data_IF_643344529857
#
_entry.id   IF_643344529857
#
_cell.length_a   1.000
_cell.length_b   1.000
_cell.length_c   1.000
_cell.angle_alpha   90.00
_cell.angle_beta   90.00
_cell.angle_gamma   90.00
#
_symmetry.space_group_name_H-M   'P 1'
#
loop_
_entity.id
_entity.type
_entity.pdbx_description
1 polymer ?
#
# COMPACT_ATOMS: atom_id res chain seq x y z
N UNK A 1 8.62 -12.04 -12.63
CA UNK A 1 8.40 -10.47 -13.58
C UNK A 1 6.87 -10.48 -14.06
N UNK A 2 6.44 -9.26 -13.45
CA UNK A 2 4.98 -9.15 -13.91
C UNK A 2 4.97 -9.28 -15.60
N UNK A 3 5.36 -8.49 -16.49
CA UNK A 3 5.43 -8.41 -17.84
C UNK A 3 5.25 -9.74 -17.95
N UNK A 4 6.15 -10.78 -17.97
CA UNK A 4 6.16 -12.02 -18.37
C UNK A 4 5.04 -12.68 -18.22
N UNK A 5 4.42 -13.00 -16.71
CA UNK A 5 3.36 -13.31 -16.74
C UNK A 5 2.35 -12.57 -17.15
N UNK A 6 2.44 -11.43 -17.40
CA UNK A 6 1.59 -11.10 -18.37
C UNK A 6 1.24 -11.52 -19.72
N UNK A 7 2.46 -11.45 -20.06
CA UNK A 7 2.71 -12.33 -21.34
C UNK A 7 2.07 -13.45 -21.70
N UNK A 8 2.12 -14.24 -20.95
CA UNK A 8 1.96 -15.63 -20.79
C UNK A 8 0.04 -15.69 -20.79
N UNK A 9 -0.28 -14.92 -19.96
CA UNK A 9 -2.01 -14.86 -19.82
C UNK A 9 -2.55 -14.21 -21.25
N UNK A 10 -1.83 -14.02 -22.17
CA UNK A 10 -2.73 -13.34 -23.21
C UNK A 10 -3.56 -14.33 -24.26
N UNK A 11 -2.43 -15.12 -24.43
CA UNK A 11 -3.35 -16.49 -24.74
C UNK A 11 -4.83 -17.15 -24.13
N UNK A 12 -5.06 -17.01 -22.84
CA UNK A 12 -6.41 -17.18 -22.37
C UNK A 12 -6.93 -15.93 -23.00
N UNK A 13 -6.83 -15.57 -23.40
CA UNK A 13 -7.90 -14.57 -24.28
C UNK A 13 -8.56 -14.44 -25.41
N UNK A 14 -9.51 -14.33 -25.90
CA UNK A 14 -10.07 -14.36 -27.02
C UNK A 14 -10.85 -13.31 -27.18
N UNK A 15 -10.96 -12.79 -28.94
CA UNK A 15 -11.63 -11.71 -29.14
C UNK A 15 -12.06 -12.42 -30.67
N UNK A 16 -13.12 -12.12 -31.11
CA UNK A 16 -13.90 -12.08 -32.36
C UNK A 16 -13.56 -13.63 -32.94
N UNK A 17 -13.92 -14.55 -31.79
CA UNK A 17 -13.68 -15.78 -32.40
C UNK A 17 -11.91 -16.73 -32.22
N UNK A 18 -10.88 -15.30 -32.12
CA UNK A 18 -9.71 -15.88 -32.21
C UNK A 18 -8.89 -15.61 -31.10
N UNK A 19 -8.24 -16.71 -30.32
CA UNK A 19 -7.14 -16.43 -29.34
C UNK A 19 -6.27 -15.55 -29.24
N UNK A 20 -5.86 -14.66 -28.23
CA UNK A 20 -4.65 -13.87 -28.70
C UNK A 20 -3.76 -14.49 -28.42
N UNK A 21 -2.68 -14.18 -29.45
CA UNK A 21 -1.27 -14.24 -29.38
C UNK A 21 -0.32 -13.58 -29.10
N UNK A 22 -0.52 -12.38 -29.46
CA UNK A 22 0.43 -11.26 -30.09
C UNK A 22 -0.22 -9.97 -28.94
N UNK A 23 0.78 -9.32 -27.68
CA UNK A 23 0.51 -8.43 -27.13
C UNK A 23 1.63 -7.33 -26.45
N UNK A 24 1.36 -5.90 -26.81
CA UNK A 24 2.57 -5.03 -26.45
C UNK A 24 2.44 -5.00 -24.70
N UNK A 25 3.51 -5.20 -23.91
CA UNK A 25 3.13 -5.32 -22.75
C UNK A 25 4.94 -4.66 -21.78
N UNK A 26 4.37 -3.50 -21.28
CA UNK A 26 4.82 -2.33 -20.98
C UNK A 26 4.92 -2.18 -19.45
N UNK A 27 6.26 -2.06 -18.70
CA UNK A 27 6.21 -1.34 -17.34
C UNK A 27 6.46 -0.71 -17.13
N UNK A 28 5.89 0.35 -15.87
CA UNK A 28 6.34 1.60 -15.67
C UNK A 28 5.55 1.98 -14.37
N UNK A 29 5.03 3.31 -13.90
CA UNK A 29 4.00 4.07 -12.92
C UNK A 29 2.49 4.77 -13.14
N UNK A 30 1.75 3.89 -12.49
CA UNK A 30 0.41 4.63 -13.00
C UNK A 30 0.52 5.48 -11.54
N UNK A 31 -0.31 7.04 -12.01
CA UNK A 31 -0.94 8.06 -11.09
C UNK A 31 -1.80 7.86 -10.71
N UNK A 32 -2.27 7.51 -9.46
CA UNK A 32 -3.13 6.54 -8.67
C UNK A 32 -4.05 7.77 -8.49
N UNK A 33 -4.56 9.15 -8.59
CA UNK A 33 -4.88 10.21 -8.65
C UNK A 33 -5.66 10.91 -10.24
N UNK A 34 -5.30 9.74 -11.42
CA UNK A 34 -5.67 9.60 -12.80
C UNK A 34 -5.11 10.36 -13.52
N UNK A 35 -3.82 11.24 -13.04
CA UNK A 35 -3.34 12.63 -13.81
C UNK A 35 -1.61 12.33 -13.77
N UNK A 36 -0.83 12.39 -14.42
CA UNK A 36 -1.23 11.89 -16.09
C UNK A 36 -2.09 10.47 -16.04
N UNK A 37 -2.98 10.66 -16.96
CA UNK A 37 -3.94 9.04 -17.53
C UNK A 37 -3.34 8.37 -18.13
N UNK A 38 -1.82 8.19 -17.82
CA UNK A 38 -1.32 7.07 -18.70
C UNK A 38 -0.10 6.29 -17.96
N UNK A 39 0.60 5.59 -18.73
CA UNK A 39 1.45 4.61 -17.89
C UNK A 39 2.67 5.68 -18.36
N UNK A 40 3.75 5.88 -16.95
CA UNK A 40 4.51 6.68 -16.61
C UNK A 40 5.96 5.59 -17.05
N UNK A 41 6.71 5.55 -18.30
CA UNK A 41 7.91 5.05 -18.19
C UNK A 41 8.69 5.46 -17.48
N UNK A 42 9.96 3.85 -17.24
CA UNK A 42 11.27 4.57 -16.69
C UNK A 42 12.25 5.27 -17.66
N UNK A 43 13.36 6.10 -17.32
CA UNK A 43 13.32 6.05 -15.81
C UNK A 43 12.67 7.85 -15.06
N UNK A 44 11.80 7.66 -13.58
CA UNK A 44 11.38 8.52 -13.30
C UNK A 44 11.46 8.38 -11.68
N UNK A 45 11.46 9.34 -11.01
CA UNK A 45 10.90 9.50 -9.56
C UNK A 45 9.81 9.21 -9.25
N UNK A 46 9.34 8.19 -8.39
CA UNK A 46 8.14 8.28 -8.21
C UNK A 46 7.45 9.20 -7.02
N UNK A 47 6.71 10.17 -7.13
CA UNK A 47 5.59 10.05 -5.66
C UNK A 47 4.94 8.84 -5.13
N UNK A 48 4.66 9.24 -3.95
CA UNK A 48 3.75 8.58 -3.16
C UNK A 48 2.35 8.34 -3.85
N UNK A 49 1.81 8.90 -4.91
CA UNK A 49 0.79 8.09 -5.86
C UNK A 49 1.33 7.90 -7.09
N UNK A 50 2.00 7.49 -7.83
CA UNK A 50 2.42 6.69 -8.42
C UNK A 50 3.21 5.13 -7.95
N UNK A 51 1.87 4.16 -8.36
CA UNK A 51 2.13 2.57 -7.77
C UNK A 51 2.33 1.90 -9.37
N UNK A 52 3.58 0.91 -8.75
CA UNK A 52 3.88 -0.10 -10.48
C UNK A 52 2.79 -0.16 -10.65
N UNK A 53 3.38 -0.22 -12.28
CA UNK A 53 2.06 -0.88 -13.12
C UNK A 53 2.69 -1.52 -14.14
N UNK A 54 1.57 -2.44 -14.79
CA UNK A 54 1.89 -3.34 -16.03
C UNK A 54 0.53 -2.61 -16.90
N UNK A 55 1.20 -2.53 -18.14
CA UNK A 55 -0.01 -2.16 -19.40
C UNK A 55 0.37 -2.95 -20.20
N UNK A 56 -0.85 -3.41 -20.79
CA UNK A 56 -0.83 -4.55 -22.15
C UNK A 56 -1.60 -4.29 -22.94
N UNK A 57 -1.42 -4.14 -24.30
CA UNK A 57 -1.91 -3.55 -25.17
C UNK A 57 -2.21 -4.50 -26.30
N UNK A 58 -3.26 -4.92 -26.93
CA UNK A 58 -3.74 -6.40 -27.98
C UNK A 58 -4.32 -4.96 -28.84
N UNK A 59 -3.99 -5.87 -30.05
CA UNK A 59 -4.18 -5.02 -31.47
C UNK A 59 -4.74 -5.79 -32.33
N UNK A 60 -5.97 -6.54 -32.87
CA UNK A 60 -6.29 -6.87 -34.09
C UNK A 60 -6.37 -6.04 -35.42
N UNK A 61 -5.10 -6.24 -36.37
CA UNK A 61 -5.21 -5.53 -37.30
C UNK A 61 -4.10 -6.59 -38.16
N UNK A 62 -3.71 -5.89 -39.41
CA UNK A 62 -2.88 -6.66 -40.44
C UNK A 62 -1.44 -7.15 -39.70
N UNK A 63 -1.63 -8.24 -39.90
CA UNK A 63 -0.13 -8.81 -39.61
C UNK A 63 -0.25 -9.30 -37.78
N UNK A 64 -0.83 -9.30 -36.95
CA UNK A 64 -1.26 -9.39 -35.39
C UNK A 64 -3.05 -9.99 -35.47
N UNK A 65 -2.92 -10.75 -34.62
CA UNK A 65 -3.63 -11.62 -33.78
C UNK A 65 -5.13 -11.66 -34.79
N UNK A 66 -4.52 -12.69 -36.27
CA UNK A 66 -4.94 -13.11 -37.05
C UNK A 66 -5.78 -11.68 -37.73
N UNK A 67 -5.60 -10.70 -37.85
CA UNK A 67 -6.10 -9.58 -38.57
C UNK A 67 -7.39 -8.90 -37.72
N UNK A 68 -7.60 -7.87 -38.73
CA UNK A 68 -8.95 -7.23 -38.73
C UNK A 68 -10.22 -7.75 -37.70
N UNK A 69 -10.90 -7.00 -37.48
CA UNK A 69 -12.55 -7.83 -36.93
C UNK A 69 -13.36 -7.14 -38.23
N UNK A 70 -13.70 -8.73 -38.52
CA UNK A 70 -13.95 -8.23 -39.47
C UNK A 70 -15.56 -7.92 -39.60
N UNK A 71 -15.80 -7.10 -40.66
CA UNK A 71 -17.37 -6.77 -40.67
C UNK A 71 -18.28 -7.70 -41.54
N UNK A 72 -20.09 -7.50 -41.32
CA UNK A 72 -20.69 -8.12 -41.95
C UNK A 72 -21.46 -7.09 -42.88
N UNK A 73 -22.25 -6.02 -42.10
CA UNK A 73 -22.72 -4.98 -43.07
C UNK A 73 -22.03 -4.55 -43.79
N UNK A 74 -20.90 -3.94 -43.08
CA UNK A 74 -20.23 -2.28 -43.84
C UNK A 74 -19.56 -3.29 -45.09
N UNK A 75 -19.34 -4.41 -45.13
CA UNK A 75 -19.22 -5.11 -46.89
C UNK A 75 -19.92 -3.95 -47.67
N UNK A 76 -21.03 -4.35 -47.78
CA UNK A 76 -21.46 -3.07 -48.89
C UNK A 76 -20.90 -1.82 -48.97
N UNK A 77 -20.29 -1.27 -48.48
CA UNK A 77 -19.90 -0.53 -48.60
C UNK A 77 -17.92 -0.66 -48.41
N UNK A 78 -17.70 -1.33 -49.05
CA UNK A 78 -16.28 -1.85 -48.90
C UNK A 78 -15.27 -2.20 -47.84
N UNK A 79 -16.08 -2.12 -46.60
CA UNK A 79 -15.37 -1.88 -45.50
C UNK A 79 -15.53 -3.65 -45.06
N UNK A 80 -13.96 -3.97 -45.28
CA UNK A 80 -14.05 -5.79 -45.28
C UNK A 80 -13.67 -5.70 -43.65
N UNK A 81 -12.93 -5.02 -42.75
CA UNK A 81 -12.55 -5.24 -41.79
C UNK A 81 -12.47 -4.25 -41.33
N UNK A 82 -12.24 -3.80 -39.60
CA UNK A 82 -11.91 -2.55 -38.76
C UNK A 82 -11.08 -3.47 -37.86
N UNK A 83 -9.85 -2.48 -37.82
CA UNK A 83 -8.86 -2.53 -37.13
C UNK A 83 -9.03 -2.14 -35.50
N UNK A 84 -8.39 -2.81 -34.46
CA UNK A 84 -9.09 -2.73 -33.03
C UNK A 84 -7.84 -2.52 -32.07
N UNK A 85 -7.65 -1.89 -31.14
CA UNK A 85 -6.95 -1.64 -29.82
C UNK A 85 -7.71 -1.60 -29.09
N UNK A 86 -7.13 -2.67 -27.49
CA UNK A 86 -6.99 -2.06 -26.53
C UNK A 86 -6.01 -2.19 -25.47
N UNK A 87 -6.01 -1.33 -24.55
CA UNK A 87 -5.01 -1.19 -23.64
C UNK A 87 -5.64 -1.54 -22.41
N UNK A 88 -5.48 -2.54 -20.91
CA UNK A 88 -5.66 -2.25 -19.80
C UNK A 88 -4.29 -2.44 -18.78
N UNK A 89 -4.83 -1.69 -17.65
CA UNK A 89 -3.44 -1.17 -17.10
C UNK A 89 -4.01 -1.67 -16.04
N UNK A 90 -3.33 -2.54 -15.22
CA UNK A 90 -3.10 -2.93 -13.59
C UNK A 90 -2.09 -2.70 -13.05
N UNK A 91 -2.36 -2.45 -11.65
CA UNK A 91 -1.63 -1.50 -10.57
C UNK A 91 -2.11 -2.36 -9.58
N UNK A 92 -1.09 -2.05 -8.32
CA UNK A 92 -1.77 -1.93 -6.89
C UNK A 92 -2.00 -0.77 -6.25
N UNK A 93 -2.79 -0.67 -5.79
CA UNK A 93 -3.30 0.85 -5.26
C UNK A 93 -2.68 0.33 -3.78
N UNK A 94 -2.46 1.88 -3.13
CA UNK A 94 -2.34 1.69 -1.66
C UNK A 94 -3.88 2.48 -1.01
N UNK A 95 -4.04 1.97 -0.31
CA UNK A 95 -5.30 2.14 0.75
C UNK A 95 -5.71 3.41 0.61
N UNK A 96 -6.73 3.96 0.64
CA UNK A 96 -7.26 5.81 1.36
C UNK A 96 -8.18 4.89 2.45
N UNK A 97 -8.43 3.86 2.13
CA UNK A 97 -9.47 3.66 3.47
C UNK A 97 -9.37 2.09 3.85
N UNK A 98 -9.15 2.26 5.43
CA UNK A 98 -9.34 0.58 5.97
C UNK A 98 -10.53 0.61 6.66
N UNK A 99 -10.93 -1.18 6.64
CA UNK A 99 -12.13 -1.54 7.43
C UNK A 99 -11.93 -1.95 8.56
N UNK A 100 -13.12 -2.41 9.03
CA UNK A 100 -12.81 -2.65 10.53
C UNK A 100 -11.76 -3.66 10.83
N UNK A 101 -11.18 -3.73 11.61
CA UNK A 101 -10.10 -4.76 11.80
C UNK A 101 -8.76 -4.77 11.16
N UNK A 102 -8.51 -3.82 10.85
CA UNK A 102 -7.37 -3.67 9.39
C UNK A 102 -6.23 -2.89 9.93
N UNK A 103 -6.82 -1.47 11.18
CA UNK A 103 -5.63 -1.07 12.29
C UNK A 103 -5.12 -1.43 13.47
N UNK A 104 -3.99 -1.34 13.87
CA UNK A 104 -3.27 -1.82 15.01
C UNK A 104 -2.97 -0.14 15.37
N UNK A 105 -3.35 -0.18 17.14
CA UNK A 105 -3.41 1.31 17.39
C UNK A 105 -2.55 2.02 17.94
N UNK A 106 -1.20 2.16 16.79
CA UNK A 106 -0.22 2.94 16.70
C UNK A 106 0.19 4.24 15.37
N UNK A 107 -0.27 5.35 15.57
CA UNK A 107 -0.13 6.07 14.86
C UNK A 107 1.50 6.49 14.82
N UNK A 108 1.84 6.02 13.34
CA UNK A 108 2.98 6.65 13.30
C UNK A 108 3.56 7.91 12.35
N UNK A 109 4.43 8.77 12.66
CA UNK A 109 4.57 9.79 12.36
C UNK A 109 4.95 10.04 10.59
N UNK A 110 4.81 11.03 9.84
CA UNK A 110 4.79 11.03 8.01
C UNK A 110 6.85 11.11 8.04
N UNK A 111 7.32 11.47 9.08
CA UNK A 111 9.00 11.62 8.80
C UNK A 111 9.65 10.47 9.10
N UNK A 112 9.02 9.18 10.21
CA UNK A 112 9.67 8.03 10.13
C UNK A 112 9.49 7.27 8.51
N UNK A 113 8.26 7.44 8.08
CA UNK A 113 7.98 7.06 6.18
C UNK A 113 9.26 7.36 5.86
N UNK A 114 9.05 8.85 5.92
CA UNK A 114 10.02 9.45 4.79
C UNK A 114 11.76 9.06 4.85
N UNK A 115 12.14 8.89 6.62
CA UNK A 115 13.38 8.43 6.71
C UNK A 115 14.00 6.76 6.71
N UNK A 116 12.88 6.31 6.21
CA UNK A 116 12.80 4.23 6.12
C UNK A 116 12.48 3.73 5.14
N UNK A 117 12.11 4.60 4.53
CA UNK A 117 11.22 3.68 2.98
C UNK A 117 11.91 4.44 2.26
N UNK A 118 12.21 3.68 1.39
CA UNK A 118 13.12 3.99 -0.48
C UNK A 118 12.03 4.18 -1.19
N UNK A 119 11.35 5.05 -1.52
CA UNK A 119 10.87 5.04 -2.70
C UNK A 119 11.70 5.46 -4.52
N UNK A 120 12.88 5.65 -4.19
CA UNK A 120 13.43 5.82 -5.13
C UNK A 120 13.94 4.76 -5.59
N UNK A 121 13.68 3.47 -4.93
CA UNK A 121 14.05 2.32 -6.39
C UNK A 121 13.31 1.69 -6.43
N UNK A 122 13.02 0.49 -7.64
CA UNK A 122 11.90 -0.06 -8.00
C UNK A 122 12.20 -1.96 -7.57
N UNK A 123 10.96 -2.25 -6.89
CA UNK A 123 9.86 -2.09 -6.46
C UNK A 123 10.15 -0.90 -5.34
N UNK A 124 9.73 0.09 -5.13
CA UNK A 124 9.91 0.23 -3.36
C UNK A 124 9.84 -0.21 -2.40
N UNK A 125 10.64 -0.33 -1.51
CA UNK A 125 10.89 -1.15 -0.21
C UNK A 125 11.34 -0.35 1.09
N UNK A 126 11.49 -1.06 1.90
CA UNK A 126 12.18 -0.12 3.80
C UNK A 126 13.45 -0.33 3.14
N UNK A 127 14.27 0.62 3.43
CA UNK A 127 15.55 0.95 3.33
C UNK A 127 16.36 0.11 4.26
N UNK A 128 17.20 -0.56 3.77
CA UNK A 128 18.55 -1.36 4.10
C UNK A 128 19.74 -0.93 5.13
N UNK A 129 19.67 -1.35 6.05
CA UNK A 129 21.01 -0.79 6.92
C UNK A 129 22.37 -1.18 5.95
N UNK A 130 23.10 -1.14 5.70
CA UNK A 130 24.39 -1.30 4.98
C UNK A 130 25.24 -2.36 6.07
N UNK A 131 24.99 -2.00 7.45
CA UNK A 131 25.90 -2.85 8.32
C UNK A 131 25.04 -4.34 8.33
N UNK A 132 23.71 -4.29 8.55
CA UNK A 132 23.24 -5.50 9.18
C UNK A 132 22.51 -6.28 7.81
N UNK A 133 22.61 -5.48 6.33
CA UNK A 133 21.98 -5.91 5.32
C UNK A 133 20.41 -6.26 5.03
N UNK A 134 19.61 -5.63 6.51
CA UNK A 134 18.36 -5.57 7.15
C UNK A 134 17.52 -4.44 6.83
N UNK A 135 16.20 -4.37 7.12
CA UNK A 135 15.75 -3.13 6.93
C UNK A 135 16.18 -2.39 8.16
N UNK A 136 16.09 -1.00 8.69
CA UNK A 136 16.41 -0.19 9.38
C UNK A 136 15.47 -1.00 10.59
N UNK A 137 15.92 -0.58 11.49
CA UNK A 137 14.79 -1.08 13.22
C UNK A 137 14.99 0.61 14.03
N UNK A 138 13.78 0.54 13.92
CA UNK A 138 13.43 1.92 15.10
C UNK A 138 12.43 1.61 16.27
N UNK A 139 12.44 2.63 17.29
CA UNK A 139 11.87 2.88 18.13
C UNK A 139 10.63 3.66 18.23
N UNK A 140 9.43 2.87 18.83
CA UNK A 140 7.99 3.51 18.06
C UNK A 140 7.69 4.08 19.95
N UNK A 141 7.49 5.05 20.27
CA UNK A 141 6.89 5.61 21.77
C UNK A 141 7.23 7.00 22.34
N UNK A 142 6.47 8.04 22.94
CA UNK A 142 6.22 9.40 23.34
C UNK A 142 8.16 9.75 24.01
N UNK A 143 8.25 8.96 24.03
CA UNK A 143 10.39 9.51 24.24
C UNK A 143 11.32 9.10 23.18
N UNK A 144 10.50 8.79 22.37
CA UNK A 144 11.75 8.25 21.12
C UNK A 144 11.47 9.31 20.00
N UNK A 145 12.10 10.19 20.07
CA UNK A 145 12.57 11.40 18.53
C UNK A 145 13.59 10.97 17.68
N UNK A 146 13.79 11.04 16.17
CA UNK A 146 14.60 10.82 15.32
C UNK A 146 15.40 12.57 14.73
N UNK A 147 15.88 12.65 15.31
CA UNK A 147 16.26 14.56 14.86
C UNK A 147 14.93 15.36 15.75
N UNK A 148 14.31 15.83 14.56
CA UNK A 148 12.84 16.49 14.97
C UNK A 148 11.65 15.51 14.80
N UNK A 149 11.91 14.77 14.23
CA UNK A 149 10.53 13.19 14.33
C UNK A 149 10.33 12.53 15.18
N UNK A 150 9.32 12.92 15.68
CA UNK A 150 8.33 12.17 17.01
C UNK A 150 8.09 10.56 15.76
N UNK A 151 8.49 10.02 16.79
CA UNK A 151 8.15 8.25 16.39
C UNK A 151 6.90 7.95 16.11
N UNK A 152 6.19 8.15 16.96
CA UNK A 152 4.74 7.49 16.56
C UNK A 152 4.34 7.61 18.15
N UNK A 153 2.88 7.71 18.33
CA UNK A 153 2.39 7.43 19.75
C UNK A 153 0.82 6.39 19.70
N UNK A 154 0.98 5.78 20.50
CA UNK A 154 -0.75 5.28 20.74
C UNK A 154 -1.58 5.65 20.10
N UNK A 155 -3.03 5.10 19.67
CA UNK A 155 -3.72 6.08 19.39
C UNK A 155 -5.19 5.12 19.87
N UNK A 156 -6.41 6.07 20.09
CA UNK A 156 -7.47 5.30 20.50
C UNK A 156 -8.50 5.05 18.79
N UNK A 157 -7.99 5.84 17.83
CA UNK A 157 -8.39 5.88 16.48
C UNK A 157 -9.70 6.37 16.17
N UNK A 158 -10.40 6.78 17.22
CA UNK A 158 -11.75 7.23 17.04
C UNK A 158 -11.32 8.54 18.03
N UNK A 159 -11.86 8.64 19.07
CA UNK A 159 -12.00 9.10 20.63
C UNK A 159 -11.23 9.46 21.10
N UNK A 160 -11.12 10.63 21.71
CA UNK A 160 -10.39 10.92 23.14
C UNK A 160 -10.69 9.88 24.20
N UNK A 161 -10.55 8.53 24.13
CA UNK A 161 -10.86 7.49 24.70
C UNK A 161 -8.99 7.03 25.18
N UNK A 162 -8.97 7.62 26.56
CA UNK A 162 -7.27 7.28 26.51
C UNK A 162 -7.47 6.27 28.01
N UNK A 163 -8.18 5.35 28.07
CA UNK A 163 -8.36 3.77 28.64
C UNK A 163 -7.12 3.29 28.10
N UNK A 164 -6.21 2.43 29.22
CA UNK A 164 -5.56 0.92 28.61
C UNK A 164 -6.49 0.12 28.18
N UNK A 165 -8.00 0.00 28.38
CA UNK A 165 -8.58 -1.18 27.73
C UNK A 165 -9.44 -1.12 26.57
N UNK A 166 -9.75 0.15 26.61
CA UNK A 166 -10.25 0.78 24.64
C UNK A 166 -8.72 0.02 23.54
N UNK A 167 -7.58 0.80 24.41
CA UNK A 167 -6.38 0.61 23.33
C UNK A 167 -6.10 -0.92 23.34
N UNK A 168 -6.21 -1.56 24.42
CA UNK A 168 -5.80 -3.16 24.47
C UNK A 168 -6.86 -4.09 23.98
N UNK A 169 -8.26 -3.42 23.50
CA UNK A 169 -9.01 -4.41 23.09
C UNK A 169 -9.01 -4.02 21.09
N UNK A 170 -8.25 -2.78 20.67
CA UNK A 170 -7.31 -2.29 19.62
C UNK A 170 -6.53 -3.19 19.31
N UNK A 171 -5.44 -3.61 20.11
CA UNK A 171 -4.52 -4.18 19.68
C UNK A 171 -4.91 -5.56 19.46
N UNK A 172 -6.35 -6.13 20.09
CA UNK A 172 -6.61 -7.54 19.89
C UNK A 172 -7.61 -7.22 18.63
N UNK A 173 -8.29 -6.77 18.22
CA UNK A 173 -9.23 -6.74 16.96
C UNK A 173 -9.64 -5.03 16.07
N UNK A 174 -8.45 -4.97 16.39
CA UNK A 174 -8.50 -3.31 15.27
C UNK A 174 -9.50 -2.21 15.25
N UNK A 175 -9.63 -1.36 14.54
CA UNK A 175 -10.39 -0.21 14.66
C UNK A 175 -11.97 -0.75 14.36
N UNK A 176 -12.72 -0.51 15.02
CA UNK A 176 -14.10 -1.07 15.17
C UNK A 176 -15.20 -0.52 13.97
N UNK A 177 -14.38 0.79 12.97
CA UNK A 177 -15.30 1.13 11.95
C UNK A 177 -14.34 1.89 10.86
N UNK A 178 -15.09 2.13 9.85
CA UNK A 178 -13.95 2.30 8.12
C UNK A 178 -13.15 3.38 8.59
N UNK A 179 -11.71 3.84 8.81
CA UNK A 179 -11.04 4.85 8.64
C UNK A 179 -10.32 4.96 7.48
N UNK A 180 -10.77 6.56 7.05
CA UNK A 180 -10.21 7.05 5.85
C UNK A 180 -8.74 7.79 5.70
N UNK A 181 -8.72 8.15 4.95
CA UNK A 181 -7.63 8.95 4.77
C UNK A 181 -8.01 10.69 4.63
N UNK A 182 -7.20 11.22 5.37
CA UNK A 182 -8.22 12.92 5.97
C UNK A 182 -8.74 13.09 7.18
N UNK A 183 -9.44 11.27 7.99
CA UNK A 183 -10.24 11.39 8.80
C UNK A 183 -9.24 12.05 9.81
N UNK A 184 -9.68 12.30 11.00
CA UNK A 184 -9.12 12.70 12.10
C UNK A 184 -9.10 11.18 13.79
N UNK A 185 -7.76 11.14 13.85
CA UNK A 185 -7.44 10.19 15.16
C UNK A 185 -7.36 10.78 16.30
N UNK A 186 -7.73 10.44 17.48
CA UNK A 186 -6.93 11.12 18.50
C UNK A 186 -5.72 10.08 18.88
N UNK A 187 -4.48 11.44 19.14
CA UNK A 187 -3.17 10.62 18.99
C UNK A 187 -2.72 10.98 20.67
N UNK A 188 -2.76 9.42 21.40
CA UNK A 188 -2.46 9.52 23.04
C UNK A 188 -1.07 9.38 23.35
N UNK A 189 -0.62 10.64 23.71
CA UNK A 189 0.85 9.96 24.29
C UNK A 189 0.79 10.29 25.47
N UNK A 190 1.91 9.43 25.97
CA UNK A 190 2.53 8.77 27.63
C UNK A 190 2.59 7.47 27.37
N UNK A 191 3.16 6.79 28.42
CA UNK A 191 3.29 5.70 28.74
C UNK A 191 2.28 4.80 29.13
N UNK A 192 1.95 3.66 28.40
CA UNK A 192 1.09 3.23 29.15
C UNK A 192 1.52 1.48 28.72
N UNK A 193 2.25 1.27 30.04
CA UNK A 193 3.13 0.08 30.49
C UNK A 193 2.37 -1.32 30.06
N UNK A 194 1.24 -1.56 30.29
CA UNK A 194 0.52 -2.93 29.74
C UNK A 194 0.17 -3.35 28.34
N UNK A 195 0.12 -1.95 27.93
CA UNK A 195 0.32 -1.80 26.14
C UNK A 195 1.34 -2.16 25.93
N UNK A 196 2.56 -2.57 25.93
CA UNK A 196 3.57 -2.22 25.67
C UNK A 196 3.86 -4.01 25.66
N UNK A 197 3.33 -4.48 27.07
CA UNK A 197 3.21 -5.89 27.03
C UNK A 197 2.46 -6.61 25.68
N UNK A 198 0.72 -6.39 25.97
CA UNK A 198 0.22 -6.89 24.91
C UNK A 198 0.60 -6.92 23.66
N UNK A 199 1.34 -5.86 23.63
CA UNK A 199 2.10 -5.85 22.12
C UNK A 199 3.28 -6.94 21.84
N UNK A 200 4.42 -6.76 23.06
CA UNK A 200 5.17 -7.83 22.72
C UNK A 200 4.68 -9.38 22.67
N UNK A 201 3.40 -9.73 23.62
CA UNK A 201 2.93 -11.02 23.67
C UNK A 201 2.58 -11.46 21.95
N UNK A 202 1.81 -10.69 20.89
CA UNK A 202 1.83 -10.77 19.81
C UNK A 202 2.70 -10.22 18.78
N UNK A 203 3.64 -9.96 19.31
CA UNK A 203 4.61 -9.60 17.88
C UNK A 203 5.34 -10.52 17.94
N UNK A 204 6.40 -9.99 16.85
CA UNK A 204 7.76 -11.68 16.38
C UNK A 204 8.13 -12.41 17.52
N UNK A 205 8.60 -11.65 18.62
CA UNK A 205 9.22 -12.14 19.79
C UNK A 205 7.79 -13.36 20.62
N UNK A 206 6.35 -13.08 20.73
CA UNK A 206 5.21 -13.67 20.80
C UNK A 206 4.38 -14.64 19.96
N UNK A 207 3.50 -14.24 20.11
CA UNK A 207 2.43 -15.45 19.10
C UNK A 207 2.66 -15.18 18.14
N UNK A 208 2.96 -13.78 17.16
CA UNK A 208 3.22 -13.35 15.79
C UNK A 208 1.56 -13.21 15.36
N UNK A 209 0.60 -12.83 16.33
CA UNK A 209 -0.66 -12.71 15.89
C UNK A 209 -0.89 -10.90 15.43
N UNK A 210 0.16 -9.92 16.22
CA UNK A 210 0.61 -8.41 15.46
C UNK A 210 1.80 -8.47 14.88
N UNK A 211 2.40 -9.17 14.51
CA UNK A 211 4.13 -9.06 13.32
C UNK A 211 3.54 -8.41 12.78
N UNK A 212 3.20 -8.43 11.72
CA UNK A 212 2.46 -7.71 10.78
C UNK A 212 1.29 -6.94 10.60
N UNK A 213 1.59 -5.76 11.03
CA UNK A 213 0.34 -4.62 11.49
C UNK A 213 0.35 -3.48 10.30
N UNK A 214 -0.94 -3.16 10.29
CA UNK A 214 -1.04 -1.73 9.30
C UNK A 214 -1.42 -0.49 10.60
N UNK A 215 -0.81 0.80 10.13
CA UNK A 215 -1.19 1.75 10.88
C UNK A 215 -1.54 2.99 10.36
N UNK A 216 -1.94 3.76 11.08
CA UNK A 216 -2.13 5.10 10.67
C UNK A 216 -0.93 6.05 10.44
N UNK A 217 -1.06 6.37 9.58
CA UNK A 217 0.28 7.53 9.21
C UNK A 217 -0.05 8.89 9.70
N UNK A 218 -0.03 9.36 10.23
CA UNK A 218 0.17 10.97 10.44
C UNK A 218 1.13 12.01 10.50
N UNK A 219 0.28 13.36 10.42
CA UNK A 219 1.72 14.34 10.22
C UNK A 219 2.56 14.65 11.79
N UNK A 220 2.06 14.55 12.78
CA UNK A 220 3.19 14.44 14.00
C UNK A 220 1.96 13.94 15.07
N UNK A 221 2.53 13.44 15.83
CA UNK A 221 2.53 12.67 17.43
C UNK A 221 2.54 12.88 18.70
N UNK A 222 3.17 14.34 18.59
CA UNK A 222 3.75 14.75 20.09
C UNK A 222 2.65 15.56 20.76
N UNK A 223 1.75 15.47 20.52
CA UNK A 223 -0.04 16.36 21.08
C UNK A 223 -1.12 15.49 21.31
N UNK A 224 -1.22 15.88 22.42
CA UNK A 224 -2.58 15.06 22.67
C UNK A 224 -3.69 16.02 21.99
N UNK A 225 -3.89 15.51 20.60
CA UNK A 225 -4.51 15.86 19.91
C UNK A 225 -5.27 15.03 18.58
N UNK A 226 -6.26 15.67 17.50
CA UNK A 226 -6.62 15.57 16.85
C UNK A 226 -5.63 15.42 15.65
N UNK A 227 -5.24 14.40 14.88
CA UNK A 227 -4.70 14.38 13.67
C UNK A 227 -5.22 13.86 12.84
N UNK A 228 -5.47 14.31 11.19
CA UNK A 228 -5.43 13.85 10.47
C UNK A 228 -4.66 12.43 9.49
N UNK A 229 -5.42 11.39 9.39
CA UNK A 229 -4.82 10.41 8.97
C UNK A 229 -4.39 10.74 7.45
N UNK A 230 -2.62 10.39 7.07
CA UNK A 230 -2.41 10.95 6.25
C UNK A 230 -2.26 9.85 4.79
N UNK A 231 -2.24 8.56 5.55
CA UNK A 231 -2.35 7.65 4.66
C UNK A 231 -2.30 6.63 5.53
N UNK A 232 -1.73 4.64 5.23
CA UNK A 232 -1.56 3.73 5.73
C UNK A 232 -0.22 3.30 5.54
N UNK A 233 0.82 3.25 6.71
CA UNK A 233 2.03 2.10 6.30
C UNK A 233 2.11 0.87 7.09
N UNK A 234 2.70 -0.10 6.72
CA UNK A 234 2.97 -1.60 6.83
C UNK A 234 3.96 -1.60 7.84
N UNK A 235 4.28 -2.02 9.08
CA UNK A 235 5.08 -2.01 10.32
C UNK A 235 4.96 -3.89 10.45
N UNK A 236 6.46 -4.90 10.40
CA UNK A 236 6.67 -5.63 10.98
C UNK A 236 7.05 -4.69 12.52
N UNK A 237 6.42 -5.53 13.72
CA UNK A 237 6.81 -5.54 15.26
C UNK A 237 7.59 -6.42 15.30
N UNK A 238 8.88 -5.93 15.72
CA UNK A 238 9.44 -7.24 16.00
C UNK A 238 9.84 -7.72 17.93
N UNK A 239 9.04 -6.47 18.63
CA UNK A 239 9.26 -6.75 20.16
C UNK A 239 8.72 -5.16 20.53
N UNK A 240 8.30 -5.37 22.13
CA UNK A 240 8.11 -4.27 22.72
C UNK A 240 8.43 -4.71 24.44
N UNK A 241 8.65 -3.24 24.91
CA UNK A 241 9.58 -2.88 26.07
C UNK A 241 9.05 -2.68 27.15
N UNK A 242 8.15 -3.69 27.87
CA UNK A 242 7.40 -2.41 28.97
C UNK A 242 8.58 -1.97 30.34
N UNK A 243 10.09 -1.75 30.24
CA UNK A 243 10.87 -1.27 30.73
C UNK A 243 11.28 0.39 30.39
N UNK A 244 11.80 0.03 29.00
CA UNK A 244 11.94 0.95 28.29
C UNK A 244 10.77 2.08 27.44
N UNK A 245 9.84 1.05 27.55
CA UNK A 245 8.29 1.76 26.92
C UNK A 245 8.49 2.42 25.37
N UNK A 246 8.75 1.52 24.73
CA UNK A 246 8.81 1.29 23.16
C UNK A 246 8.20 -0.04 22.07
N UNK A 247 7.66 0.15 20.98
CA UNK A 247 7.47 -0.64 20.19
C UNK A 247 8.52 -1.16 19.47
N UNK A 248 9.01 -1.54 19.23
CA UNK A 248 10.15 -2.57 18.17
C UNK A 248 9.81 -2.57 16.90
N UNK A 249 10.12 -2.05 16.16
CA UNK A 249 9.69 -1.88 14.65
C UNK A 249 10.58 -1.71 13.20
N UNK A 250 10.57 -2.12 11.85
CA UNK A 250 10.69 -1.89 10.73
C UNK A 250 9.79 -1.73 9.96
N UNK A 251 10.14 -1.16 8.26
CA UNK A 251 8.70 -0.84 7.72
C UNK A 251 9.34 -2.30 7.06
N UNK A 252 8.13 -2.61 6.43
CA UNK A 252 7.67 -3.72 5.86
C UNK A 252 6.39 -3.91 4.81
N UNK A 253 6.49 -4.38 3.74
CA UNK A 253 5.90 -4.44 2.44
C UNK A 253 4.58 -5.99 2.94
N UNK A 254 4.60 -6.72 3.88
CA UNK A 254 3.66 -8.18 4.09
C UNK A 254 3.10 -7.89 4.75
N UNK A 255 2.25 -6.87 5.08
CA UNK A 255 0.90 -6.55 6.00
C UNK A 255 -0.20 -6.79 4.93
N UNK A 256 -0.75 -7.78 5.77
CA UNK A 256 -2.32 -8.25 5.20
C UNK A 256 -3.59 -6.94 4.71
N UNK A 257 -3.30 -6.97 3.80
CA UNK A 257 -4.30 -5.88 2.81
C UNK A 257 -5.79 -6.06 2.51
N UNK A 258 -6.13 -7.59 2.61
CA UNK A 258 -7.87 -7.79 2.62
C UNK A 258 -9.22 -7.13 2.89
N UNK A 259 -8.80 -6.24 4.41
CA UNK A 259 -9.12 -5.06 4.84
C UNK A 259 -8.96 -4.20 4.26
N UNK A 260 -8.31 -3.50 3.34
CA UNK A 260 -7.88 -2.66 2.56
C UNK A 260 -8.99 -1.80 1.43
N UNK A 261 -9.28 -0.69 1.36
CA UNK A 261 -9.72 -0.11 -0.16
C UNK A 261 -9.48 1.12 -0.62
N UNK A 262 -10.06 1.72 -1.41
CA UNK A 262 -10.05 2.79 -1.82
C UNK A 262 -8.59 3.50 -2.46
N UNK A 263 -8.07 4.54 -2.33
CA UNK A 263 -6.24 4.73 -3.42
C UNK A 263 -5.96 5.94 -2.56
N UNK A 264 -5.22 6.00 -1.70
CA UNK A 264 -4.26 6.89 -1.26
C UNK A 264 -2.64 6.98 -1.41
N UNK A 265 -2.27 7.73 -1.10
CA UNK A 265 -0.05 7.46 -0.98
C UNK A 265 0.20 6.67 -0.54
N UNK A 266 1.09 6.06 -1.53
CA UNK A 266 1.86 4.62 -1.18
C UNK A 266 2.91 5.02 0.61
N UNK A 267 2.23 4.63 1.58
CA UNK A 267 3.60 4.57 2.50
C UNK A 267 3.65 2.73 2.54
N UNK A 268 4.22 2.04 2.11
CA UNK A 268 4.71 0.54 1.93
C UNK A 268 3.43 -0.21 1.96
N UNK A 269 2.20 0.25 2.06
CA UNK A 269 1.26 -0.68 2.18
C UNK A 269 0.50 -0.89 0.84
N UNK A 270 0.54 -2.13 -0.02
CA UNK A 270 -0.18 -2.16 -1.52
C UNK A 270 -1.45 -3.24 -1.60
N UNK A 271 -2.00 -2.74 -2.40
CA UNK A 271 -3.29 -3.98 -2.18
C UNK A 271 -3.06 -4.70 -3.57
N UNK A 272 -3.45 -6.26 -3.72
CA UNK A 272 -3.14 -6.51 -5.00
C UNK A 272 -3.63 -5.79 -6.35
N UNK A 273 -3.02 -6.45 -7.47
CA UNK A 273 -2.95 -5.28 -8.52
C UNK A 273 -4.23 -5.34 -8.86
N UNK A 274 -5.35 -4.34 -9.46
CA UNK A 274 -6.05 -4.44 -10.30
C UNK A 274 -6.22 -3.55 -11.23
N UNK A 275 -7.16 -3.59 -11.99
CA UNK A 275 -7.24 -2.31 -13.33
C UNK A 275 -7.88 -1.05 -13.21
N UNK A 276 -6.74 -0.26 -13.13
CA UNK A 276 -7.03 0.70 -13.11
C UNK A 276 -7.28 1.74 -14.45
N UNK A 277 -7.42 1.44 -15.69
CA UNK A 277 -7.53 1.36 -17.09
C UNK A 277 -7.64 0.77 -18.03
#
# INVERSE_FOLDING_TARGET
DAAARAQQTVSLNRAAGATMTDASVQTGYWNLKGSPALLQSLPMTPTAWDAPAVAVTLRKQDGQNLGPVRTFFARFWQVMGVNQQVTAVAAPSSPGLMLPGGLFPLAMAKCMYDTYWDSSVYPPRPRIDPATGKPYVFKIGSGYHYGLCSSGEWSSLLDDKNDVGTIRQLIAQGNPVNLEMGQNIWIEPGTKTTLYQATHDCSAAGDHSCEYVVVPTVTQTDNHALSPIMGFSCLHILDASTSQKYVLAEMSNRCNVSLAGGAGPNYGVLTPPSLVH
#
